data_IF_396756476510
#
_entry.id   IF_396756476510
#
_cell.length_a   1.000
_cell.length_b   1.000
_cell.length_c   1.000
_cell.angle_alpha   90.00
_cell.angle_beta   90.00
_cell.angle_gamma   90.00
#
_symmetry.space_group_name_H-M   'P 1'
#
loop_
_entity.id
_entity.type
_entity.pdbx_description
1 polymer ?
#
# COMPACT_ATOMS: atom_id res chain seq x y z
N UNK A 1 -80.38 52.26 -37.62
CA UNK A 1 -79.29 51.59 -38.29
C UNK A 1 -78.55 51.31 -36.99
N UNK A 2 -78.51 50.14 -37.19
CA UNK A 2 -78.17 48.79 -36.40
C UNK A 2 -76.18 48.27 -36.33
N UNK A 3 -75.42 48.22 -35.51
CA UNK A 3 -74.27 47.97 -35.68
C UNK A 3 -74.24 47.33 -34.98
N UNK A 4 -73.46 45.62 -35.33
CA UNK A 4 -73.55 44.57 -35.30
C UNK A 4 -71.88 44.62 -34.43
N UNK A 5 -71.86 43.77 -33.13
CA UNK A 5 -70.75 44.09 -32.40
C UNK A 5 -69.93 42.44 -32.37
N UNK A 6 -68.98 42.19 -33.02
CA UNK A 6 -68.10 41.32 -33.58
C UNK A 6 -67.63 40.71 -31.69
N UNK A 7 -67.89 39.57 -31.45
CA UNK A 7 -67.14 38.88 -30.16
C UNK A 7 -66.23 38.13 -30.53
N UNK A 8 -64.92 38.14 -29.93
CA UNK A 8 -63.86 37.67 -30.57
C UNK A 8 -63.66 36.64 -29.59
N UNK A 9 -63.77 35.54 -29.72
CA UNK A 9 -63.75 34.35 -28.28
C UNK A 9 -61.82 33.77 -28.60
N UNK A 10 -61.48 34.29 -27.37
CA UNK A 10 -60.20 33.97 -27.36
C UNK A 10 -59.64 32.46 -26.87
N UNK A 11 -59.20 31.25 -27.69
CA UNK A 11 -59.02 30.14 -27.16
C UNK A 11 -57.98 30.44 -26.18
N UNK A 12 -57.83 29.80 -25.11
CA UNK A 12 -56.54 29.44 -23.74
C UNK A 12 -56.11 28.22 -24.40
N UNK A 13 -55.41 27.48 -25.47
CA UNK A 13 -54.35 26.29 -25.29
C UNK A 13 -53.02 26.32 -23.84
N UNK A 14 -54.32 25.66 -23.47
CA UNK A 14 -53.04 25.04 -21.90
C UNK A 14 -51.88 24.14 -22.54
N UNK A 15 -50.64 24.43 -22.44
CA UNK A 15 -49.92 23.11 -23.14
C UNK A 15 -49.18 22.48 -21.94
N UNK A 16 -50.24 21.15 -21.35
CA UNK A 16 -49.10 20.66 -20.53
C UNK A 16 -47.89 20.46 -20.76
N UNK A 17 -46.88 21.00 -20.57
CA UNK A 17 -45.49 20.28 -19.93
C UNK A 17 -45.67 18.95 -18.96
N UNK A 18 -45.46 17.74 -19.62
CA UNK A 18 -44.98 16.37 -19.04
C UNK A 18 -43.94 16.67 -18.53
N UNK A 19 -43.58 16.73 -17.06
CA UNK A 19 -42.01 16.88 -16.86
C UNK A 19 -41.94 15.13 -16.07
N UNK A 20 -41.31 15.04 -16.62
CA UNK A 20 -40.67 13.58 -16.64
C UNK A 20 -39.70 13.17 -15.62
N UNK A 21 -40.16 12.74 -14.11
CA UNK A 21 -39.21 12.66 -13.17
C UNK A 21 -38.56 11.57 -13.63
N UNK A 22 -37.20 11.34 -14.09
CA UNK A 22 -36.20 10.57 -14.73
C UNK A 22 -35.87 9.83 -12.92
N UNK A 23 -36.59 9.06 -12.23
CA UNK A 23 -36.46 8.62 -10.53
C UNK A 23 -34.96 7.85 -11.05
N UNK A 24 -33.62 8.69 -10.75
CA UNK A 24 -32.65 8.39 -10.77
C UNK A 24 -33.16 7.19 -9.20
N UNK A 25 -32.65 6.07 -9.38
CA UNK A 25 -31.97 5.04 -8.71
C UNK A 25 -31.26 5.59 -7.76
N UNK A 26 -31.47 5.43 -6.91
CA UNK A 26 -30.08 5.84 -5.37
C UNK A 26 -29.39 4.12 -5.34
N UNK A 27 -28.50 4.19 -5.57
CA UNK A 27 -27.60 3.37 -5.59
C UNK A 27 -27.71 2.66 -4.22
N UNK A 28 -28.53 1.47 -3.71
CA UNK A 28 -28.56 1.34 -2.44
C UNK A 28 -27.11 1.39 -1.81
N UNK A 29 -27.10 2.06 -0.56
CA UNK A 29 -25.71 1.80 0.33
C UNK A 29 -25.66 0.34 0.41
N UNK A 30 -24.28 0.03 -0.09
CA UNK A 30 -23.56 -1.28 0.07
C UNK A 30 -23.28 -1.46 1.95
N UNK A 31 -24.73 -1.92 2.30
CA UNK A 31 -24.79 -2.64 3.04
C UNK A 31 -24.42 -3.82 4.16
N UNK A 32 -22.98 -3.88 3.49
CA UNK A 32 -22.21 -5.23 4.49
C UNK A 32 -20.48 -4.83 4.17
N UNK A 33 -20.60 -6.03 5.72
CA UNK A 33 -19.03 -5.50 5.53
C UNK A 33 -18.27 -6.05 4.60
N UNK A 34 -17.48 -5.38 4.16
CA UNK A 34 -15.99 -5.93 2.98
C UNK A 34 -15.39 -6.50 3.74
N UNK A 35 -14.92 -6.43 4.77
CA UNK A 35 -13.93 -7.00 5.78
C UNK A 35 -14.29 -7.97 6.49
N UNK A 36 -14.00 -9.32 6.62
CA UNK A 36 -14.71 -10.05 7.77
C UNK A 36 -13.89 -10.86 8.30
N UNK A 37 -13.52 -10.71 9.73
CA UNK A 37 -12.24 -11.12 9.97
C UNK A 37 -12.48 -12.75 10.47
N UNK A 38 -11.38 -13.50 10.41
CA UNK A 38 -11.73 -15.01 10.27
C UNK A 38 -10.92 -15.94 11.48
N UNK A 39 -9.48 -14.99 11.38
CA UNK A 39 -8.73 -15.67 12.80
C UNK A 39 -7.30 -14.84 12.85
N UNK A 40 -6.83 -15.25 13.85
CA UNK A 40 -5.70 -14.21 14.44
C UNK A 40 -4.44 -15.73 14.49
N UNK A 41 -3.61 -15.38 14.08
CA UNK A 41 -2.41 -16.67 14.13
C UNK A 41 -1.36 -15.64 14.73
N UNK A 42 -0.50 -16.31 15.93
CA UNK A 42 0.47 -15.96 16.61
C UNK A 42 1.73 -16.09 15.81
N UNK A 43 2.56 -15.00 15.60
CA UNK A 43 4.09 -15.03 15.16
C UNK A 43 5.25 -14.44 15.65
N UNK A 44 6.51 -14.40 15.08
CA UNK A 44 7.76 -13.56 15.50
C UNK A 44 7.34 -12.27 16.19
N UNK A 45 8.29 -11.49 17.26
CA UNK A 45 8.40 -9.90 17.59
C UNK A 45 8.39 -9.07 16.13
N UNK A 46 7.26 -7.67 16.30
CA UNK A 46 6.93 -6.61 15.40
C UNK A 46 7.02 -6.98 14.07
N UNK A 47 5.72 -8.01 13.65
CA UNK A 47 5.42 -8.25 12.40
C UNK A 47 5.59 -6.96 11.64
N UNK A 48 6.93 -6.86 10.30
CA UNK A 48 6.93 -5.11 9.72
C UNK A 48 5.77 -5.04 9.09
N UNK A 49 5.77 -6.24 7.78
CA UNK A 49 5.11 -6.16 6.66
C UNK A 49 4.50 -7.68 6.52
N UNK A 50 3.42 -7.43 5.42
CA UNK A 50 2.28 -9.00 5.39
C UNK A 50 2.48 -8.87 3.72
N UNK A 51 2.98 -10.12 3.12
CA UNK A 51 2.86 -10.26 1.38
C UNK A 51 2.50 -11.84 1.20
N UNK A 52 1.93 -12.06 0.37
CA UNK A 52 1.31 -13.11 0.23
C UNK A 52 2.01 -13.55 -0.82
N UNK A 53 2.48 -14.60 -1.28
CA UNK A 53 2.75 -15.94 -2.20
C UNK A 53 2.19 -15.96 -3.48
N UNK A 54 2.41 -15.66 -4.78
CA UNK A 54 2.28 -15.25 -5.85
C UNK A 54 1.18 -16.16 -6.18
N UNK A 55 1.27 -17.90 -5.89
CA UNK A 55 0.02 -18.02 -5.49
C UNK A 55 -1.10 -18.49 -4.74
N UNK A 56 -0.76 -17.90 -3.89
CA UNK A 56 -1.35 -17.41 -2.38
C UNK A 56 -1.11 -18.19 -0.92
N UNK A 57 -0.59 -19.27 -1.99
CA UNK A 57 0.08 -20.61 -0.52
C UNK A 57 0.53 -20.12 0.88
N UNK A 58 1.29 -19.28 0.62
CA UNK A 58 1.58 -18.19 1.93
C UNK A 58 1.80 -16.94 2.19
N UNK A 59 2.27 -16.53 3.58
CA UNK A 59 2.33 -15.17 3.53
C UNK A 59 3.75 -14.99 4.25
N UNK A 60 4.94 -14.23 3.77
CA UNK A 60 6.28 -14.05 4.28
C UNK A 60 5.68 -12.96 4.86
N UNK A 61 6.24 -12.66 6.29
CA UNK A 61 6.52 -11.91 7.41
C UNK A 61 7.79 -11.45 8.10
N UNK A 62 8.19 -10.16 7.74
CA UNK A 62 9.81 -9.94 8.29
C UNK A 62 9.33 -9.55 9.67
N UNK A 63 10.41 -9.54 10.32
CA UNK A 63 10.17 -9.35 11.88
C UNK A 63 11.29 -8.83 12.22
N UNK A 64 10.81 -7.15 12.62
CA UNK A 64 11.77 -6.19 13.20
C UNK A 64 12.88 -6.49 14.23
N UNK A 65 11.55 -7.36 15.17
CA UNK A 65 12.71 -7.34 16.63
C UNK A 65 12.80 -8.72 16.62
N UNK A 66 13.61 -9.43 15.92
CA UNK A 66 13.39 -11.00 16.35
C UNK A 66 14.33 -10.97 15.45
N UNK A 67 15.09 -12.74 15.30
CA UNK A 67 15.84 -12.81 14.80
C UNK A 67 15.38 -13.86 13.08
N UNK A 68 15.63 -13.39 11.92
CA UNK A 68 14.69 -14.14 10.96
C UNK A 68 13.70 -13.49 10.28
N UNK A 69 12.68 -14.53 9.58
CA UNK A 69 11.65 -13.70 9.05
C UNK A 69 10.11 -15.31 9.30
N UNK A 70 9.00 -14.85 8.76
CA UNK A 70 8.56 -16.12 9.01
C UNK A 70 7.74 -16.29 7.77
N UNK A 71 7.33 -17.60 7.69
CA UNK A 71 6.46 -17.97 6.59
C UNK A 71 5.24 -18.69 6.99
N UNK A 72 3.60 -18.24 7.12
CA UNK A 72 2.69 -18.87 7.43
C UNK A 72 1.96 -19.73 6.14
N UNK A 73 1.85 -20.95 6.53
CA UNK A 73 1.03 -21.58 5.27
C UNK A 73 -0.70 -20.87 5.32
N UNK A 74 -1.50 -21.03 4.38
CA UNK A 74 -2.48 -20.18 4.35
C UNK A 74 -3.55 -21.48 4.79
N UNK A 75 -3.03 -22.24 4.28
CA UNK A 75 -4.25 -23.76 4.71
C UNK A 75 -4.33 -24.02 6.04
N UNK A 76 -2.95 -24.31 6.68
CA UNK A 76 -3.09 -25.03 8.11
C UNK A 76 -2.44 -24.18 9.13
N UNK A 77 -1.75 -22.97 8.79
CA UNK A 77 -1.26 -21.90 9.48
C UNK A 77 -0.17 -22.11 10.35
N UNK A 78 0.61 -23.27 9.76
CA UNK A 78 1.77 -23.45 10.35
C UNK A 78 3.09 -22.47 9.61
N UNK A 79 3.56 -22.37 10.62
CA UNK A 79 4.46 -20.85 10.85
C UNK A 79 6.12 -21.75 10.83
N UNK A 80 6.69 -21.19 9.63
CA UNK A 80 8.39 -21.78 9.71
C UNK A 80 9.24 -20.77 9.73
N UNK A 81 10.44 -20.50 10.64
CA UNK A 81 10.99 -19.47 10.82
C UNK A 81 12.63 -19.53 9.88
N UNK A 82 12.55 -18.26 9.35
CA UNK A 82 13.92 -18.88 7.99
C UNK A 82 14.69 -17.51 8.62
N UNK A 83 15.67 -18.48 8.26
CA UNK A 83 17.46 -17.55 8.98
C UNK A 83 18.18 -17.07 7.91
N UNK A 84 18.58 -16.31 7.27
CA UNK A 84 19.78 -15.99 6.13
C UNK A 84 20.89 -16.26 6.69
N UNK A 85 22.07 -16.18 6.20
CA UNK A 85 23.35 -17.03 6.70
C UNK A 85 24.14 -16.31 7.68
N UNK A 86 23.83 -14.99 7.86
CA UNK A 86 24.38 -14.10 8.61
C UNK A 86 23.20 -13.71 9.82
N UNK A 87 22.62 -14.15 9.86
CA UNK A 87 21.13 -14.17 10.67
C UNK A 87 21.28 -13.72 11.85
N UNK A 88 22.73 -13.56 12.92
CA UNK A 88 21.94 -13.81 14.47
C UNK A 88 21.54 -12.25 14.93
N UNK A 89 20.94 -11.43 14.12
CA UNK A 89 20.97 -9.90 14.08
C UNK A 89 19.31 -9.61 13.66
N UNK A 90 18.78 -8.87 14.11
CA UNK A 90 17.33 -8.31 13.81
C UNK A 90 17.70 -7.36 12.91
N UNK A 91 16.01 -7.12 12.24
CA UNK A 91 16.23 -5.75 11.74
C UNK A 91 15.18 -6.15 10.02
N UNK A 92 14.38 -7.35 10.25
CA UNK A 92 14.06 -7.59 8.76
C UNK A 92 12.85 -7.13 8.89
N UNK A 93 12.80 -5.58 7.64
CA UNK A 93 11.85 -4.75 7.27
C UNK A 93 11.07 -5.41 6.15
N UNK A 94 11.32 -5.12 5.03
CA UNK A 94 10.42 -5.73 3.80
C UNK A 94 10.51 -6.81 3.30
N UNK A 95 9.83 -7.18 2.58
CA UNK A 95 9.92 -8.68 1.46
C UNK A 95 8.96 -7.97 0.31
N UNK A 96 9.71 -8.96 -0.60
CA UNK A 96 9.11 -8.87 -2.09
C UNK A 96 8.86 -10.17 -2.68
N UNK A 97 7.77 -11.11 -3.50
CA UNK A 97 8.06 -11.93 -4.00
C UNK A 97 7.98 -11.44 -5.77
N UNK A 98 9.05 -11.95 -6.44
CA UNK A 98 9.11 -12.04 -7.86
C UNK A 98 8.86 -12.98 -8.73
N UNK A 99 7.89 -13.49 -9.04
CA UNK A 99 7.14 -14.73 -9.69
C UNK A 99 7.86 -15.42 -10.77
N UNK A 100 7.75 -14.26 -12.22
CA UNK A 100 8.96 -14.49 -13.14
C UNK A 100 10.18 -14.88 -13.09
N UNK A 101 10.83 -14.94 -11.86
CA UNK A 101 12.19 -14.88 -11.81
C UNK A 101 12.17 -16.34 -10.40
N UNK A 102 10.70 -16.81 -10.15
CA UNK A 102 10.90 -17.97 -9.12
C UNK A 102 11.33 -17.34 -7.90
N UNK A 103 11.36 -16.03 -7.22
CA UNK A 103 12.72 -15.18 -6.53
C UNK A 103 11.37 -14.78 -5.36
N UNK A 104 11.94 -14.68 -4.18
CA UNK A 104 11.56 -14.14 -2.90
C UNK A 104 12.94 -13.07 -2.67
N UNK A 105 12.57 -12.03 -2.01
CA UNK A 105 13.52 -11.21 -1.46
C UNK A 105 13.17 -10.55 -0.04
N UNK A 106 14.01 -10.41 0.91
CA UNK A 106 13.62 -9.61 2.27
C UNK A 106 14.91 -8.90 2.71
N UNK A 107 14.61 -7.57 3.06
CA UNK A 107 15.41 -6.81 2.87
C UNK A 107 15.91 -7.02 5.05
N UNK A 108 17.19 -6.72 5.40
CA UNK A 108 17.48 -6.62 6.88
C UNK A 108 18.22 -4.92 6.79
N UNK A 109 17.69 -4.41 7.52
CA UNK A 109 18.15 -3.21 7.75
C UNK A 109 19.62 -2.80 8.63
N UNK A 110 19.91 -4.37 9.67
CA UNK A 110 21.05 -3.83 10.36
C UNK A 110 22.46 -4.58 9.46
N UNK A 111 21.76 -5.05 8.59
CA UNK A 111 23.31 -5.85 7.84
C UNK A 111 23.86 -4.79 6.62
N UNK A 112 22.69 -4.13 6.05
CA UNK A 112 22.87 -3.62 5.14
C UNK A 112 22.79 -4.00 3.41
N UNK A 113 21.89 -5.32 3.53
CA UNK A 113 21.53 -6.41 2.53
C UNK A 113 20.08 -6.84 2.18
N UNK A 114 20.04 -7.24 1.09
CA UNK A 114 18.74 -7.88 0.91
C UNK A 114 19.12 -8.92 0.62
N UNK A 115 18.48 -10.06 0.86
CA UNK A 115 18.15 -11.83 1.07
C UNK A 115 17.84 -12.36 -0.53
N UNK A 116 18.45 -13.24 -1.23
CA UNK A 116 17.43 -13.74 -2.33
C UNK A 116 17.35 -15.11 -1.68
N UNK A 117 16.10 -15.68 -1.74
CA UNK A 117 15.08 -17.41 -1.68
C UNK A 117 14.81 -17.44 -2.81
N UNK A 118 15.18 -18.70 -3.53
CA UNK A 118 13.96 -19.38 -4.31
C UNK A 118 12.77 -19.76 -4.14
N UNK A 119 11.59 -19.13 -4.80
CA UNK A 119 10.46 -19.45 -4.70
C UNK A 119 9.84 -20.54 -5.61
N UNK A 120 8.94 -21.50 -5.13
CA UNK A 120 8.49 -22.28 -3.72
C UNK A 120 9.74 -22.60 -2.98
N UNK A 121 9.85 -23.14 -2.35
CA UNK A 121 10.74 -23.66 -0.89
C UNK A 121 11.44 -23.00 -0.57
N UNK A 122 11.81 -21.71 -1.01
CA UNK A 122 12.43 -20.65 0.35
C UNK A 122 13.88 -21.66 0.10
N UNK A 123 14.77 -22.24 -0.48
CA UNK A 123 16.30 -22.20 -1.01
C UNK A 123 16.85 -21.11 -1.20
N UNK A 124 18.05 -21.17 0.00
CA UNK A 124 18.77 -19.33 0.09
C UNK A 124 19.34 -19.57 -0.93
N UNK A 125 19.52 -18.31 -1.87
CA UNK A 125 20.62 -18.49 -3.59
C UNK A 125 21.66 -17.30 -3.23
N UNK A 126 21.71 -16.14 -2.52
CA UNK A 126 22.64 -15.43 -2.48
C UNK A 126 21.99 -14.16 -1.71
N UNK A 127 23.07 -13.32 -1.24
CA UNK A 127 22.87 -11.66 -0.63
C UNK A 127 22.91 -11.18 -1.67
N UNK A 128 22.59 -9.59 -1.59
CA UNK A 128 22.94 -8.24 -2.46
C UNK A 128 23.53 -7.47 -1.89
N UNK A 129 24.05 -6.65 -1.54
CA UNK A 129 24.55 -5.63 -1.37
C UNK A 129 23.69 -4.29 -1.33
N UNK A 130 22.86 -3.41 -0.31
CA UNK A 130 22.19 -2.41 -0.79
C UNK A 130 22.82 -0.92 -1.25
N UNK A 131 24.19 -1.04 -0.91
CA UNK A 131 25.33 -0.02 -1.29
C UNK A 131 24.57 1.57 -0.32
N UNK A 132 24.06 1.09 0.72
CA UNK A 132 23.45 1.92 1.76
C UNK A 132 23.24 1.52 3.02
N UNK A 133 22.52 2.87 4.10
CA UNK A 133 22.33 2.20 5.47
C UNK A 133 20.83 1.95 5.84
N UNK A 134 20.48 1.58 6.53
CA UNK A 134 19.41 0.31 6.82
C UNK A 134 18.48 0.54 5.55
N UNK A 135 18.42 -0.60 4.85
CA UNK A 135 17.84 -0.90 3.48
C UNK A 135 16.02 -1.06 3.98
N UNK A 136 15.17 -0.63 3.40
CA UNK A 136 14.12 -1.25 3.83
C UNK A 136 12.90 -1.38 2.32
N UNK A 137 12.55 -0.69 2.16
CA UNK A 137 11.42 -1.53 1.17
C UNK A 137 12.36 -1.38 -0.69
N UNK A 138 11.64 -2.61 -1.14
CA UNK A 138 12.57 -3.08 -2.20
C UNK A 138 11.36 -3.03 -3.08
N UNK A 139 11.15 -2.53 -3.90
CA UNK A 139 10.33 -2.71 -5.46
C UNK A 139 10.90 -3.20 -7.04
N UNK A 140 10.79 -3.74 -7.72
CA UNK A 140 10.77 -4.22 -8.86
C UNK A 140 10.50 -3.91 -10.27
N UNK A 141 10.92 -4.22 -10.86
CA UNK A 141 10.73 -3.56 -12.83
C UNK A 141 11.08 -5.04 -13.36
N UNK A 142 10.21 -5.24 -14.32
CA UNK A 142 10.16 -6.65 -14.81
C UNK A 142 11.04 -6.13 -16.26
N UNK A 143 10.61 -5.04 -16.98
CA UNK A 143 10.89 -4.31 -18.33
C UNK A 143 12.74 -3.85 -18.37
N UNK A 144 13.03 -3.54 -16.84
CA UNK A 144 14.32 -3.14 -16.57
C UNK A 144 15.27 -4.30 -15.86
N UNK A 145 14.69 -5.52 -15.97
CA UNK A 145 15.32 -6.71 -14.53
C UNK A 145 16.15 -5.83 -13.79
N UNK A 146 15.27 -5.46 -13.27
CA UNK A 146 16.15 -4.13 -11.89
C UNK A 146 15.22 -4.38 -10.76
N UNK A 147 16.10 -3.97 -9.60
CA UNK A 147 15.50 -3.86 -8.25
C UNK A 147 16.06 -2.79 -7.43
N UNK A 148 14.77 -1.84 -7.10
CA UNK A 148 15.03 -0.37 -6.67
C UNK A 148 14.85 -0.84 -4.60
N UNK A 149 15.88 -0.23 -3.96
CA UNK A 149 16.34 -0.73 -2.43
C UNK A 149 16.06 1.16 -1.57
N UNK A 150 15.54 1.59 -0.70
CA UNK A 150 15.62 2.61 -0.34
C UNK A 150 16.19 2.26 0.92
N UNK A 151 17.17 3.27 0.95
CA UNK A 151 18.07 3.02 2.03
C UNK A 151 17.84 4.49 3.40
N UNK A 152 17.16 4.26 4.02
CA UNK A 152 16.75 4.87 4.63
C UNK A 152 17.43 6.10 5.91
N UNK A 153 18.67 5.64 6.32
CA UNK A 153 19.66 6.27 7.04
C UNK A 153 20.04 7.11 6.01
N UNK A 154 20.64 6.41 5.12
CA UNK A 154 21.44 7.53 3.91
C UNK A 154 21.00 8.32 2.47
N UNK A 155 19.53 8.09 2.75
CA UNK A 155 18.66 9.56 2.17
C UNK A 155 18.74 8.83 0.52
N UNK A 156 19.11 7.42 0.49
CA UNK A 156 18.83 7.28 -1.24
C UNK A 156 18.26 5.72 -1.27
N UNK A 157 18.17 5.77 -2.76
CA UNK A 157 17.40 4.28 -3.76
C UNK A 157 18.73 4.13 -4.25
N UNK A 158 19.16 2.87 -4.12
CA UNK A 158 19.62 1.85 -4.83
C UNK A 158 19.00 1.53 -6.23
N UNK A 159 19.41 1.37 -7.42
CA UNK A 159 19.04 0.73 -8.78
C UNK A 159 20.12 -0.23 -8.25
N UNK A 160 19.81 -1.92 -8.90
CA UNK A 160 20.27 -3.04 -9.00
C UNK A 160 19.81 -3.73 -9.70
N UNK A 161 20.64 -3.78 -10.56
CA UNK A 161 20.78 -5.01 -11.60
C UNK A 161 20.76 -6.62 -10.91
N UNK A 162 18.99 -6.76 -11.26
CA UNK A 162 19.04 -8.60 -10.91
C UNK A 162 20.16 -9.65 -11.46
N UNK A 163 20.39 -9.49 -12.41
CA UNK A 163 20.95 -10.88 -12.33
C UNK A 163 22.59 -10.58 -12.20
N UNK A 164 22.83 -9.57 -11.74
CA UNK A 164 24.65 -9.41 -11.32
C UNK A 164 24.34 -9.05 -9.85
N UNK A 165 23.38 -8.93 -9.37
CA UNK A 165 23.22 -7.78 -7.98
C UNK A 165 23.67 -6.64 -7.87
N UNK A 166 24.69 -5.82 -8.71
CA UNK A 166 25.74 -4.89 -9.08
C UNK A 166 24.82 -4.03 -8.87
N UNK A 167 25.36 -2.48 -8.62
CA UNK A 167 24.88 -1.63 -8.26
C UNK A 167 24.68 -0.91 -9.86
N UNK A 168 23.73 -0.35 -10.40
CA UNK A 168 23.19 0.45 -11.23
C UNK A 168 23.69 2.00 -11.18
N UNK A 169 23.05 2.40 -10.06
CA UNK A 169 22.91 3.46 -10.04
C UNK A 169 22.09 4.02 -8.34
N UNK A 170 22.98 4.61 -7.64
CA UNK A 170 22.60 5.72 -6.34
C UNK A 170 21.27 7.01 -6.47
N UNK A 171 20.47 7.05 -6.57
CA UNK A 171 19.34 8.34 -6.74
C UNK A 171 19.67 9.24 -5.03
N UNK A 172 20.03 10.21 -4.86
CA UNK A 172 20.00 10.66 -4.25
C UNK A 172 18.82 11.03 -3.93
N UNK A 173 17.62 11.42 -2.68
CA UNK A 173 16.47 11.68 -2.47
C UNK A 173 16.53 12.87 -1.66
N UNK A 174 15.19 12.98 -1.08
CA UNK A 174 14.46 13.56 0.42
C UNK A 174 15.15 12.78 1.30
N UNK A 175 14.80 13.58 2.74
CA UNK A 175 14.99 12.44 4.12
C UNK A 175 14.32 11.31 3.81
N UNK A 176 14.96 9.79 4.52
CA UNK A 176 14.38 8.91 4.93
C UNK A 176 13.42 8.46 3.77
N UNK A 177 13.90 7.73 2.60
CA UNK A 177 13.31 6.94 2.00
C UNK A 177 12.37 5.75 2.29
N UNK A 178 11.53 5.55 1.87
CA UNK A 178 10.51 4.76 1.94
C UNK A 178 10.20 3.54 1.38
N UNK A 179 8.46 4.23 1.32
CA UNK A 179 7.70 3.37 0.02
C UNK A 179 8.43 4.07 -2.13
N UNK A 180 8.39 2.82 -2.78
CA UNK A 180 9.66 2.95 -4.04
C UNK A 180 8.19 2.79 -4.68
N UNK A 181 8.15 3.20 -5.81
CA UNK A 181 6.96 2.68 -7.42
C UNK A 181 7.76 2.58 -8.79
N UNK A 182 8.18 1.53 -9.11
CA UNK A 182 8.23 1.88 -11.28
C UNK A 182 7.18 2.10 -11.53
N UNK A 183 7.25 3.09 -12.68
CA UNK A 183 5.92 3.39 -13.75
C UNK A 183 6.77 3.41 -15.30
N UNK A 184 5.79 3.34 -16.19
CA UNK A 184 6.16 3.39 -17.27
C UNK A 184 7.43 2.81 -17.90
N UNK A 185 7.20 1.61 -17.32
CA UNK A 185 8.10 0.12 -17.41
C UNK A 185 9.17 0.39 -17.05
N UNK A 186 9.48 0.67 -16.28
CA UNK A 186 10.46 1.01 -15.55
C UNK A 186 11.59 2.20 -15.68
N UNK A 187 10.84 3.21 -16.47
CA UNK A 187 11.55 4.63 -17.07
C UNK A 187 11.83 5.38 -15.58
N UNK A 188 10.79 5.21 -15.05
CA UNK A 188 10.39 6.22 -13.97
C UNK A 188 9.82 5.39 -12.90
N UNK A 189 11.29 6.15 -11.23
CA UNK A 189 10.50 5.56 -10.14
C UNK A 189 10.34 7.01 -9.49
N UNK A 190 8.69 6.08 -8.85
CA UNK A 190 8.59 7.51 -7.62
C UNK A 190 9.13 6.47 -6.55
N UNK A 191 9.83 7.97 -5.70
CA UNK A 191 9.87 7.45 -3.75
C UNK A 191 9.45 8.75 -2.89
N UNK A 192 8.64 8.03 -1.89
CA UNK A 192 8.48 8.57 -0.67
C UNK A 192 9.38 9.07 0.30
N UNK A 193 9.62 10.46 0.72
CA UNK A 193 10.51 10.82 1.61
C UNK A 193 9.91 11.41 2.61
N UNK A 194 10.03 9.81 3.87
CA UNK A 194 9.04 10.01 5.21
C UNK A 194 9.73 11.20 6.02
N UNK A 195 11.12 11.44 5.91
CA UNK A 195 11.40 12.52 7.03
C UNK A 195 11.56 13.95 6.10
N UNK A 196 11.10 13.75 4.79
CA UNK A 196 11.32 15.29 4.29
C UNK A 196 9.85 15.37 3.72
N UNK A 197 8.59 14.88 3.73
CA UNK A 197 7.12 15.35 3.44
C UNK A 197 7.13 15.37 2.16
N UNK A 198 8.07 14.64 1.06
CA UNK A 198 8.24 15.06 -0.24
C UNK A 198 7.89 13.45 -1.30
N UNK A 199 7.29 13.59 -2.20
CA UNK A 199 6.95 12.45 -2.93
C UNK A 199 8.09 12.75 -4.16
N UNK A 200 8.79 11.96 -4.58
CA UNK A 200 9.76 12.23 -5.92
C UNK A 200 9.82 11.29 -7.42
N UNK A 201 9.78 11.76 -8.47
CA UNK A 201 9.55 11.15 -9.54
C UNK A 201 11.38 11.15 -10.40
N UNK A 202 12.02 10.34 -10.23
CA UNK A 202 13.36 10.35 -10.89
C UNK A 202 12.76 9.30 -12.19
N UNK A 203 14.01 10.01 -13.11
CA UNK A 203 14.35 8.94 -14.06
C UNK A 203 15.42 7.83 -13.99
N UNK A 204 15.09 6.73 -13.94
CA UNK A 204 15.94 5.42 -13.67
C UNK A 204 17.52 5.53 -14.79
N UNK A 205 17.42 5.93 -15.67
CA UNK A 205 18.24 6.12 -16.54
C UNK A 205 19.53 6.52 -16.08
N UNK A 206 19.13 8.11 -16.14
CA UNK A 206 19.81 9.29 -15.60
C UNK A 206 20.41 9.73 -14.27
N UNK A 207 18.89 9.10 -13.66
CA UNK A 207 19.14 9.00 -12.12
C UNK A 207 18.96 10.54 -11.49
N UNK A 208 18.22 11.38 -12.49
CA UNK A 208 17.63 12.81 -12.63
C UNK A 208 16.43 12.75 -11.79
N UNK A 209 15.89 13.84 -10.81
CA UNK A 209 14.90 14.31 -10.26
C UNK A 209 13.82 14.86 -11.25
N UNK A 210 12.76 14.27 -11.56
CA UNK A 210 11.87 14.61 -12.69
C UNK A 210 11.09 15.77 -12.42
N UNK A 211 10.35 15.18 -10.79
CA UNK A 211 9.10 16.13 -10.72
C UNK A 211 9.27 16.06 -8.85
N UNK A 212 8.85 16.75 -8.20
CA UNK A 212 8.62 16.48 -6.43
C UNK A 212 7.46 16.79 -6.21
N UNK A 213 6.39 16.39 -5.80
CA UNK A 213 5.23 17.06 -4.81
C UNK A 213 5.63 17.10 -3.30
N UNK A 214 5.94 18.51 -2.82
CA UNK A 214 6.14 18.95 -2.03
C UNK A 214 4.99 18.75 -0.59
N UNK A 215 4.90 18.37 0.48
CA UNK A 215 3.83 18.65 1.41
C UNK A 215 4.69 18.81 3.15
N UNK A 216 4.33 19.89 3.42
CA UNK A 216 4.88 20.37 4.94
C UNK A 216 4.74 19.52 5.93
N UNK A 217 5.73 18.63 6.96
CA UNK A 217 5.44 17.95 7.78
C UNK A 217 4.86 16.83 7.60
N UNK A 218 4.69 16.47 6.24
CA UNK A 218 4.23 14.89 5.99
C UNK A 218 4.88 14.16 5.98
N UNK A 219 4.59 12.89 6.52
CA UNK A 219 5.46 11.18 6.73
C UNK A 219 4.89 10.37 5.83
N UNK A 220 5.18 10.46 4.44
CA UNK A 220 4.99 10.03 2.96
C UNK A 220 5.65 8.20 3.42
N UNK A 221 4.66 7.46 3.31
CA UNK A 221 5.02 5.55 3.95
C UNK A 221 4.87 4.75 3.28
N UNK A 222 3.51 4.56 2.43
CA UNK A 222 3.23 3.53 1.39
C UNK A 222 2.61 3.97 -0.19
N UNK A 223 3.15 3.15 -0.98
CA UNK A 223 2.66 3.50 -2.41
C UNK A 223 1.92 2.37 -2.68
N UNK A 224 0.52 2.50 -3.40
CA UNK A 224 0.21 1.88 -4.67
C UNK A 224 -0.30 2.07 -5.82
N UNK A 225 -0.21 2.14 -6.76
CA UNK A 225 -0.11 2.31 -8.55
C UNK A 225 -1.42 1.44 -8.47
N UNK A 226 -2.27 2.10 -9.38
CA UNK A 226 -3.51 1.38 -10.30
C UNK A 226 -2.76 0.60 -11.70
N UNK A 227 -3.65 -0.25 -11.65
CA UNK A 227 -3.30 -0.93 -13.26
C UNK A 227 -3.00 -0.17 -14.49
N UNK A 228 -3.53 0.95 -14.50
CA UNK A 228 -3.18 1.75 -15.85
C UNK A 228 -2.62 2.99 -15.69
N UNK A 229 -1.61 2.66 -14.46
CA UNK A 229 -0.50 3.82 -14.38
C UNK A 229 -1.23 5.54 -13.97
N UNK A 230 -2.32 5.46 -13.92
CA UNK A 230 -3.01 6.71 -14.32
C UNK A 230 -3.15 7.98 -12.61
N UNK A 231 -2.81 6.74 -11.56
CA UNK A 231 -2.80 6.98 -10.07
C UNK A 231 -2.09 6.13 -9.13
N UNK A 232 -1.76 7.35 -8.29
CA UNK A 232 -1.17 6.19 -7.18
C UNK A 232 -1.90 6.76 -6.06
N UNK A 233 -2.05 5.95 -5.26
CA UNK A 233 -2.45 6.38 -3.65
C UNK A 233 -1.58 6.30 -2.62
N UNK A 234 -1.09 7.19 -1.73
CA UNK A 234 -0.09 7.46 -0.77
C UNK A 234 -1.09 7.80 0.91
N UNK A 235 -0.09 6.45 1.65
CA UNK A 235 -0.50 7.25 2.90
C UNK A 235 0.41 8.16 3.68
N UNK A 236 0.09 9.10 4.71
CA UNK A 236 0.53 10.05 5.13
C UNK A 236 0.29 10.14 6.83
N UNK A 237 1.77 9.06 7.53
CA UNK A 237 1.34 8.74 8.99
C UNK A 237 1.27 10.11 9.99
N UNK A 238 1.56 11.57 9.45
CA UNK A 238 1.71 13.10 10.23
C UNK A 238 0.45 13.34 10.17
N UNK A 239 -0.31 13.50 8.95
CA UNK A 239 -1.57 13.62 8.78
C UNK A 239 -2.80 13.43 9.01
N UNK A 240 -2.48 12.02 9.29
CA UNK A 240 -3.13 10.73 9.55
C UNK A 240 -4.22 10.66 7.93
N UNK A 241 -3.84 10.59 6.95
CA UNK A 241 -4.55 10.95 5.49
C UNK A 241 -4.04 9.89 4.57
N UNK A 242 -4.98 9.40 3.52
CA UNK A 242 -4.65 9.12 2.24
C UNK A 242 -4.82 10.03 1.22
N UNK A 243 -3.72 9.96 0.12
CA UNK A 243 -3.47 10.64 -1.20
C UNK A 243 -4.03 10.63 -2.19
N UNK A 244 -4.36 10.89 -2.93
CA UNK A 244 -4.25 10.64 -4.52
C UNK A 244 -3.79 11.05 -5.43
N UNK A 245 -2.92 10.64 -6.29
CA UNK A 245 -1.78 11.70 -7.34
C UNK A 245 -2.21 11.24 -8.52
N UNK A 246 -2.50 12.15 -8.75
CA UNK A 246 -2.62 12.15 -10.92
C UNK A 246 -1.08 11.86 -11.10
N UNK A 247 -0.66 10.67 -12.06
CA UNK A 247 0.59 10.68 -12.30
C UNK A 247 1.11 11.01 -13.40
N UNK A 248 -0.09 11.52 -14.55
CA UNK A 248 -0.07 12.78 -15.53
C UNK A 248 0.52 13.66 -15.51
N UNK A 249 -0.21 14.36 -14.79
CA UNK A 249 0.39 15.76 -14.15
C UNK A 249 1.25 15.66 -12.97
N UNK A 250 1.50 14.77 -12.03
CA UNK A 250 2.19 14.71 -11.09
C UNK A 250 1.39 15.43 -9.85
N UNK A 251 0.33 15.87 -9.59
CA UNK A 251 0.08 16.43 -8.53
C UNK A 251 -1.04 15.78 -7.30
N UNK A 252 -0.92 16.15 -6.45
CA UNK A 252 -2.15 15.86 -5.40
C UNK A 252 -3.45 15.95 -6.01
N UNK A 253 -4.74 15.31 -6.03
CA UNK A 253 -6.06 15.74 -6.84
C UNK A 253 -6.77 15.33 -5.38
N UNK A 254 -6.82 14.21 -4.78
CA UNK A 254 -7.91 14.14 -3.00
C UNK A 254 -6.69 13.73 -1.86
N UNK A 255 -7.85 14.02 -0.96
CA UNK A 255 -7.53 13.59 0.19
C UNK A 255 -8.18 12.84 1.35
N UNK A 256 -8.32 12.00 1.72
CA UNK A 256 -8.88 11.57 2.92
C UNK A 256 -8.37 11.46 4.33
N UNK A 257 -9.28 11.43 5.54
CA UNK A 257 -8.56 10.87 6.70
C UNK A 257 -8.55 10.08 7.11
N UNK A 258 -8.08 9.26 7.90
CA UNK A 258 -8.19 8.33 8.17
C UNK A 258 -8.01 8.16 9.68
N UNK A 259 -8.20 6.70 10.14
CA UNK A 259 -7.31 6.99 11.92
C UNK A 259 -5.61 6.91 12.03
N UNK A 260 -5.45 7.59 13.45
CA UNK A 260 -3.74 8.10 13.57
C UNK A 260 -2.81 6.68 12.99
N UNK A 261 -1.82 7.36 12.82
CA UNK A 261 -0.61 6.81 12.14
C UNK A 261 -0.91 5.56 10.88
N UNK A 262 -1.63 6.46 9.59
CA UNK A 262 -1.91 5.49 8.14
C UNK A 262 -0.66 4.41 8.12
N UNK A 263 -0.28 3.59 7.86
CA UNK A 263 1.01 2.72 7.54
C UNK A 263 0.95 1.72 5.64
N UNK A 264 0.53 1.01 5.84
CA UNK A 264 0.38 0.34 5.08
C UNK A 264 -0.93 0.50 3.92
N UNK A 265 -0.73 0.55 2.95
CA UNK A 265 -2.32 0.96 2.23
C UNK A 265 -1.90 -0.51 0.87
N UNK A 266 -2.91 -1.01 0.56
CA UNK A 266 -3.35 -2.26 -0.84
C UNK A 266 -4.64 -1.73 -1.42
N UNK A 267 -4.27 -1.70 -2.94
CA UNK A 267 -5.45 -1.47 -3.58
C UNK A 267 -5.58 -2.73 -4.35
N UNK A 268 -6.90 -3.19 -4.24
CA UNK A 268 -7.90 -4.68 -4.86
C UNK A 268 -9.57 -3.83 -5.75
N UNK A 269 -9.01 -3.79 -7.11
CA UNK A 269 -10.41 -3.17 -7.93
C UNK A 269 -10.93 -1.99 -7.41
N UNK A 270 -12.25 -1.36 -6.88
CA UNK A 270 -12.24 -0.04 -6.44
C UNK A 270 -12.12 0.20 -5.42
N UNK A 271 -11.75 -0.68 -4.00
CA UNK A 271 -11.04 -0.38 -2.87
C UNK A 271 -10.03 -0.22 -2.17
N UNK A 272 -9.75 0.27 -1.53
CA UNK A 272 -7.69 0.92 -1.17
C UNK A 272 -8.53 0.33 0.14
N UNK A 273 -7.55 -0.46 0.93
CA UNK A 273 -7.18 -0.85 2.46
C UNK A 273 -6.51 -0.12 3.11
N UNK A 274 -6.35 0.06 4.22
CA UNK A 274 -5.38 1.20 5.35
C UNK A 274 -5.28 0.55 6.41
N UNK A 275 -4.22 0.21 6.84
CA UNK A 275 -3.69 -0.17 8.81
C UNK A 275 -3.21 0.89 9.06
N UNK A 276 -3.76 1.50 10.54
CA UNK A 276 -3.05 2.61 10.97
C UNK A 276 -3.42 1.95 12.09
N UNK A 277 -2.31 2.55 13.13
CA UNK A 277 -1.52 1.68 13.97
C UNK A 277 -1.93 2.51 15.02
N UNK A 278 -2.88 3.31 15.09
CA UNK A 278 -3.35 4.09 15.90
C UNK A 278 -2.32 5.34 16.73
N UNK A 279 -2.45 6.16 17.44
CA UNK A 279 -1.65 7.23 18.42
C UNK A 279 -0.89 6.57 19.12
N UNK A 280 0.55 6.65 18.99
CA UNK A 280 2.15 6.53 18.98
C UNK A 280 1.75 6.82 21.21
N UNK A 281 2.25 5.46 21.75
CA UNK A 281 2.47 5.65 23.11
C UNK A 281 3.40 6.62 23.27
N UNK A 282 2.61 7.94 24.11
CA UNK A 282 3.38 8.72 24.78
C UNK A 282 4.42 8.91 25.83
N UNK A 283 4.99 7.87 25.94
CA UNK A 283 6.51 7.50 26.65
C UNK A 283 7.44 7.06 25.60
N UNK A 284 6.95 6.31 24.46
CA UNK A 284 7.85 5.99 23.75
C UNK A 284 7.16 5.46 22.49
N UNK A 285 7.46 5.74 21.39
CA UNK A 285 6.53 5.19 20.33
C UNK A 285 6.95 3.61 19.96
N UNK A 286 7.95 2.75 20.37
CA UNK A 286 8.33 1.95 20.14
C UNK A 286 7.20 0.80 21.20
N UNK A 287 6.91 1.03 22.51
CA UNK A 287 5.82 1.03 23.59
C UNK A 287 4.25 0.33 22.83
N UNK A 288 3.59 -0.47 23.43
CA UNK A 288 2.61 -0.38 23.08
C UNK A 288 1.65 1.03 22.99
N UNK A 289 0.69 1.02 21.86
CA UNK A 289 -0.09 1.91 21.97
C UNK A 289 -1.50 1.52 22.87
N UNK A 290 -1.56 2.48 23.13
CA UNK A 290 -3.06 3.33 24.42
C UNK A 290 -4.18 2.25 23.83
N UNK A 291 -4.61 2.59 22.76
CA UNK A 291 -5.38 2.13 22.19
C UNK A 291 -4.90 1.13 21.08
N UNK A 292 -5.88 0.36 20.45
CA UNK A 292 -5.83 -0.72 19.01
C UNK A 292 -6.25 0.15 18.14
N UNK A 293 -5.30 -0.23 16.72
CA UNK A 293 -5.17 0.33 15.28
C UNK A 293 -6.48 0.03 14.49
N UNK A 294 -6.57 0.39 13.54
CA UNK A 294 -7.61 -0.37 13.07
C UNK A 294 -7.42 0.05 11.72
N UNK A 295 -8.41 -1.06 10.52
CA UNK A 295 -8.18 -1.73 9.29
C UNK A 295 -9.48 -0.37 8.49
N UNK A 296 -9.15 0.58 7.55
CA UNK A 296 -10.27 1.56 7.04
C UNK A 296 -10.29 0.48 5.85
N UNK A 297 -11.26 0.55 4.97
CA UNK A 297 -11.59 0.69 3.73
C UNK A 297 -12.44 1.73 3.17
N UNK A 298 -11.86 1.81 1.50
CA UNK A 298 -12.00 3.33 1.22
C UNK A 298 -12.21 3.15 -0.38
N UNK A 299 -13.44 3.28 -0.72
CA UNK A 299 -14.24 3.01 -2.31
C UNK A 299 -13.11 4.48 -2.78
N UNK A 300 -12.54 4.33 -4.24
CA UNK A 300 -12.14 4.97 -4.52
C UNK A 300 -12.80 5.96 -5.19
N UNK A 301 -13.96 5.43 -5.48
CA UNK A 301 -14.73 6.14 -6.62
C UNK A 301 -15.72 7.06 -6.25
N UNK A 302 -15.86 6.85 -4.79
CA UNK A 302 -16.69 7.63 -4.56
C UNK A 302 -16.08 8.67 -2.75
N UNK A 303 -14.51 8.36 -3.22
CA UNK A 303 -13.80 8.69 -2.20
C UNK A 303 -14.69 8.50 -0.70
N UNK A 304 -15.07 7.69 0.02
CA UNK A 304 -15.26 7.50 1.18
C UNK A 304 -14.80 6.14 1.88
N UNK A 305 -14.74 6.24 3.66
CA UNK A 305 -14.86 5.28 4.28
C UNK A 305 -15.84 4.60 3.93
N UNK A 306 -15.83 3.41 3.57
CA UNK A 306 -17.17 2.78 3.55
C UNK A 306 -17.09 1.51 4.71
N UNK A 307 -16.16 1.14 5.33
CA UNK A 307 -15.89 -0.12 6.72
C UNK A 307 -14.41 0.69 7.41
N UNK A 308 -15.34 0.69 8.72
CA UNK A 308 -13.75 0.67 9.47
C UNK A 308 -13.76 -0.64 10.77
N UNK A 309 -12.68 -1.00 10.58
CA UNK A 309 -13.10 -2.58 11.52
C UNK A 309 -11.80 -2.35 13.04
N UNK A 310 -11.68 -2.42 13.87
CA UNK A 310 -10.78 -2.72 15.06
C UNK A 310 -9.47 -3.81 14.65
N UNK A 311 -8.47 -3.83 14.19
CA UNK A 311 -6.90 -4.48 14.60
C UNK A 311 -6.89 -4.89 15.93
N UNK A 312 -5.57 -5.22 15.65
CA UNK A 312 -4.67 -5.60 17.18
C UNK A 312 -3.72 -4.24 17.08
N UNK A 313 -3.01 -3.94 18.39
CA UNK A 313 -1.72 -2.97 18.65
C UNK A 313 -1.17 -2.85 17.97
N UNK A 314 -1.11 -1.73 16.96
CA UNK A 314 -0.41 -1.24 15.99
C UNK A 314 -0.50 -2.27 14.71
N UNK A 315 -1.64 -2.14 13.88
CA UNK A 315 -1.44 -2.39 12.47
C UNK A 315 -0.62 -2.11 11.53
N UNK A 316 0.55 -3.23 11.05
CA UNK A 316 1.48 -2.22 10.69
C UNK A 316 1.48 -2.55 9.16
N UNK A 317 1.43 -3.93 8.69
CA UNK A 317 1.64 -4.85 7.91
C UNK A 317 0.46 -5.20 7.11
N UNK A 318 0.28 -4.64 5.78
CA UNK A 318 -1.42 -5.17 5.06
C UNK A 318 -0.46 -6.03 4.15
N UNK A 319 -1.19 -7.02 3.50
CA UNK A 319 -1.51 -7.60 2.20
C UNK A 319 -2.29 -7.86 1.52
N UNK A 320 -2.82 -8.40 0.06
CA UNK A 320 -3.98 -8.82 -0.11
C UNK A 320 -3.36 -10.09 -1.12
N UNK A 321 -3.94 -11.31 -1.01
CA UNK A 321 -4.09 -12.65 -1.85
C UNK A 321 -4.17 -12.25 -3.32
N UNK A 322 -3.45 -12.84 -4.17
CA UNK A 322 -3.72 -12.33 -5.55
C UNK A 322 -4.87 -12.49 -6.31
N UNK A 323 -5.69 -13.51 -5.54
CA UNK A 323 -7.16 -13.86 -5.93
C UNK A 323 -7.91 -12.64 -5.62
N UNK A 324 -7.52 -11.87 -4.79
CA UNK A 324 -8.58 -10.93 -3.69
C UNK A 324 -9.36 -11.39 -2.54
N UNK A 325 -9.27 -12.80 -2.62
CA UNK A 325 -9.85 -13.05 -1.52
C UNK A 325 -9.67 -12.97 0.06
N UNK A 326 -8.70 -13.07 0.51
CA UNK A 326 -8.57 -12.53 1.52
C UNK A 326 -7.20 -10.97 1.70
N UNK A 327 -7.52 -11.25 2.86
CA UNK A 327 -6.28 -9.69 3.34
C UNK A 327 -5.61 -10.51 4.57
N UNK A 328 -4.69 -9.87 4.81
CA UNK A 328 -3.86 -9.97 5.98
C UNK A 328 -3.22 -9.28 6.82
N UNK A 329 -3.34 -8.69 7.81
CA UNK A 329 -2.63 -7.49 8.74
C UNK A 329 -2.01 -7.91 9.10
N UNK A 330 -0.81 -7.67 10.05
CA UNK A 330 0.28 -7.44 11.00
C UNK A 330 0.03 -6.29 12.30
N UNK A 331 0.36 -7.15 13.45
CA UNK A 331 -0.12 -6.23 14.60
C UNK A 331 1.25 -6.17 15.43
N UNK A 332 1.82 -5.14 14.91
CA UNK A 332 3.27 -4.87 15.55
C UNK A 332 3.59 -5.15 16.90
N UNK A 333 3.09 -4.60 17.66
CA UNK A 333 2.83 -4.96 18.96
C UNK A 333 2.47 -6.35 20.01
N UNK A 334 1.18 -6.63 19.22
CA UNK A 334 1.20 -7.87 20.04
C UNK A 334 1.73 -9.17 19.26
N UNK A 335 2.54 -9.24 18.45
CA UNK A 335 3.12 -10.60 17.70
C UNK A 335 2.08 -11.43 17.28
N UNK A 336 1.39 -11.40 16.01
CA UNK A 336 0.36 -11.70 16.05
C UNK A 336 -0.18 -11.13 14.59
N UNK A 337 -0.66 -11.77 13.39
CA UNK A 337 -1.31 -11.78 12.32
C UNK A 337 -2.90 -11.48 12.35
N UNK A 338 -3.74 -11.05 11.70
CA UNK A 338 -5.03 -11.48 11.39
C UNK A 338 -5.29 -11.65 10.39
N UNK A 339 -5.95 -12.83 9.99
CA UNK A 339 -6.55 -12.86 8.41
C UNK A 339 -8.32 -12.47 8.15
N UNK A 340 -8.67 -11.85 7.23
CA UNK A 340 -9.87 -11.36 6.75
C UNK A 340 -10.38 -12.25 5.12
N UNK A 341 -11.59 -12.29 4.98
CA UNK A 341 -12.43 -12.54 3.86
C UNK A 341 -12.69 -11.38 3.51
N UNK A 342 -12.37 -11.15 1.95
CA UNK A 342 -12.59 -9.76 1.25
C UNK A 342 -13.98 -10.43 0.08
N UNK A 343 -15.19 -9.78 0.73
CA UNK A 343 -16.34 -10.07 0.14
C UNK A 343 -16.04 -9.83 -1.28
N UNK A 344 -16.36 -10.60 -2.31
CA UNK A 344 -16.48 -9.83 -3.82
C UNK A 344 -18.24 -9.11 -4.39
N UNK A 345 -17.70 -7.68 -4.66
CA UNK A 345 -19.23 -7.66 -5.08
C UNK A 345 -20.36 -8.32 -5.84
N UNK A 346 -19.52 -9.76 -6.14
CA UNK A 346 -20.47 -10.66 -6.79
C UNK A 346 -20.99 -11.42 -6.22
N UNK A 347 -20.53 -11.63 -4.87
CA UNK A 347 -21.13 -12.20 -3.83
C UNK A 347 -22.32 -11.62 -3.19
N UNK A 348 -23.25 -10.78 -3.66
CA UNK A 348 -24.39 -10.25 -3.12
C UNK A 348 -25.07 -10.09 -4.82
#
# INVERSE_FOLDING_TARGET
>A
MAGIKTRTIFSLSVLLCAVSFVSGESAKPKDFPILTKLRTVPCGKQPKQVVFSPDGSCIALPLLDDAGFQIVQTDDQSVRTMYPPRSAQKGFAEALFVAEKNAFFISQMTTGYIYEYVWPGFTYRREIKTFGVWPKFISWSNEKNMLAVSNWVSNTVSLIDYETGSLVRTLKTGKEPRGTAFISGGISLIVLCFGGGSIQKFDTESGSLIQAIEKEKAAMRHIVINADETKAYVSDMYHCSVYEIDLIKFTLTRSIRVFSNPNTIALYGSYLFVSSRGPNNPEDYTKRSPVNGRLSVIDIDTWKIVQETEGGNQPTGLGISNDGAYLCSSNFQDANIELYHIRSPSEF
#
